data_IF_792667213987
#
_entry.id   IF_792667213987
#
_cell.length_a   1.000
_cell.length_b   1.000
_cell.length_c   1.000
_cell.angle_alpha   90.00
_cell.angle_beta   90.00
_cell.angle_gamma   90.00
#
_symmetry.space_group_name_H-M   'P 1'
#
loop_
_entity.id
_entity.type
_entity.pdbx_description
1 polymer ?
#
# COMPACT_ATOMS: atom_id res chain seq x y z
N UNK A 1 -6.11 7.57 -22.20
CA UNK A 1 -6.65 6.16 -22.33
C UNK A 1 -5.31 5.37 -21.66
N UNK A 2 -4.02 5.61 -20.61
CA UNK A 2 -2.93 4.97 -20.23
C UNK A 2 -2.73 5.50 -19.30
N UNK A 3 -3.09 5.21 -17.85
CA UNK A 3 -2.90 5.26 -16.48
C UNK A 3 -3.31 4.35 -15.98
N UNK A 4 -3.27 3.06 -16.30
CA UNK A 4 -4.04 1.58 -15.40
C UNK A 4 -2.48 0.73 -15.35
N UNK A 5 -1.93 0.61 -14.09
CA UNK A 5 -1.02 -0.78 -14.27
C UNK A 5 0.23 -0.47 -13.64
N UNK A 6 0.89 0.09 -12.30
CA UNK A 6 1.92 -0.69 -11.52
C UNK A 6 1.88 -1.82 -10.52
N UNK A 7 0.77 -1.97 -10.05
CA UNK A 7 0.70 -2.20 -8.89
C UNK A 7 -0.06 -3.73 -8.24
N UNK A 8 -0.46 -4.46 -9.29
CA UNK A 8 -0.48 -5.85 -9.07
C UNK A 8 0.19 -6.72 -8.54
N UNK A 9 1.42 -6.19 -8.10
CA UNK A 9 2.31 -6.98 -7.42
C UNK A 9 2.15 -6.91 -5.86
N UNK A 10 1.71 -5.67 -5.74
CA UNK A 10 1.15 -5.58 -3.91
C UNK A 10 0.32 -6.25 -3.16
N UNK A 11 -0.79 -6.53 -4.46
CA UNK A 11 -1.67 -7.04 -4.01
C UNK A 11 -2.17 -8.72 -4.55
N UNK A 12 -1.12 -9.39 -4.99
CA UNK A 12 -0.96 -10.91 -4.81
C UNK A 12 -0.92 -11.43 -3.85
N UNK A 13 -0.75 -10.75 -2.49
CA UNK A 13 -0.20 -11.79 -1.58
C UNK A 13 -1.42 -10.74 -0.15
N UNK A 14 -2.04 -9.78 -0.39
CA UNK A 14 -3.10 -9.55 0.37
C UNK A 14 -4.54 -10.38 0.53
N UNK A 15 -4.03 -11.75 -0.13
CA UNK A 15 -5.79 -12.56 1.03
C UNK A 15 -5.62 -13.10 2.04
N UNK A 16 -5.95 -11.65 3.17
CA UNK A 16 -6.36 -11.86 4.10
C UNK A 16 -7.50 -13.07 4.65
N UNK A 17 -6.53 -14.31 4.78
CA UNK A 17 -7.27 -15.37 5.33
C UNK A 17 -7.62 -14.89 6.89
N UNK A 18 -8.55 -13.50 6.91
CA UNK A 18 -9.27 -13.16 7.97
C UNK A 18 -9.96 -14.73 8.49
N UNK A 19 -9.56 -15.53 9.25
CA UNK A 19 -10.58 -16.02 10.12
C UNK A 19 -11.47 -15.63 10.72
N UNK A 20 -12.45 -15.98 10.32
CA UNK A 20 -13.93 -15.87 10.75
C UNK A 20 -14.09 -15.74 12.16
N UNK A 21 -13.20 -15.24 13.09
CA UNK A 21 -13.78 -15.18 14.53
C UNK A 21 -14.92 -14.28 15.02
N UNK A 22 -16.11 -14.27 14.79
CA UNK A 22 -17.05 -13.30 15.40
C UNK A 22 -18.42 -12.80 14.44
N UNK A 23 -18.35 -13.69 13.29
CA UNK A 23 -19.94 -14.03 12.90
C UNK A 23 -19.52 -14.74 11.90
N UNK A 24 -20.16 -16.17 11.63
CA UNK A 24 -19.78 -16.84 10.84
C UNK A 24 -21.16 -16.66 9.53
N UNK A 25 -19.54 -15.80 8.78
CA UNK A 25 -19.93 -16.14 7.25
C UNK A 25 -18.96 -16.71 6.36
N UNK A 26 -19.11 -17.74 6.95
CA UNK A 26 -18.26 -19.38 6.27
C UNK A 26 -18.04 -20.39 5.95
N UNK A 27 -19.63 -21.10 5.81
CA UNK A 27 -19.85 -22.67 5.72
C UNK A 27 -20.59 -22.13 4.42
N UNK A 28 -20.51 -23.42 3.30
CA UNK A 28 -21.06 -23.75 1.80
C UNK A 28 -22.53 -24.20 2.71
N UNK A 29 -23.86 -23.70 1.82
CA UNK A 29 -24.98 -24.15 2.03
C UNK A 29 -25.30 -25.25 2.13
N UNK A 30 -24.96 -26.37 3.05
CA UNK A 30 -26.03 -26.97 3.54
C UNK A 30 -26.54 -27.30 4.81
N UNK A 31 -27.74 -26.34 4.22
CA UNK A 31 -29.10 -25.62 5.17
C UNK A 31 -29.86 -26.24 4.00
N UNK A 32 -30.96 -26.81 4.17
CA UNK A 32 -32.14 -26.77 3.01
C UNK A 32 -32.13 -25.68 2.64
N UNK A 33 -32.81 -26.12 0.85
CA UNK A 33 -33.22 -25.05 0.23
C UNK A 33 -34.16 -24.02 0.74
N UNK A 34 -33.99 -22.50 0.65
CA UNK A 34 -35.12 -21.77 1.18
C UNK A 34 -36.61 -21.64 1.14
N UNK A 35 -37.39 -22.08 1.92
CA UNK A 35 -38.77 -22.46 2.10
C UNK A 35 -39.36 -21.13 0.38
N UNK A 36 -39.12 -21.75 -0.83
CA UNK A 36 -39.26 -20.71 -1.42
C UNK A 36 -41.09 -20.39 -1.69
N UNK A 37 -41.46 -20.69 -0.91
CA UNK A 37 -43.35 -20.17 -0.72
C UNK A 37 -43.44 -18.89 0.62
N UNK A 38 -42.42 -18.13 0.91
CA UNK A 38 -42.62 -17.27 1.26
C UNK A 38 -41.99 -16.16 0.97
N UNK A 39 -42.46 -14.90 2.13
CA UNK A 39 -41.20 -13.69 1.18
C UNK A 39 -40.25 -13.22 2.19
N UNK A 40 -38.96 -12.76 1.27
CA UNK A 40 -37.77 -12.86 2.21
C UNK A 40 -37.91 -11.80 3.31
N UNK A 41 -37.69 -11.84 4.33
CA UNK A 41 -37.88 -11.12 5.68
C UNK A 41 -36.65 -10.34 6.14
N UNK A 42 -35.75 -10.86 5.67
CA UNK A 42 -34.52 -10.46 6.17
C UNK A 42 -33.29 -10.00 5.15
N UNK A 43 -32.35 -8.85 5.07
CA UNK A 43 -31.32 -8.81 4.19
C UNK A 43 -30.69 -9.77 3.60
N UNK A 44 -30.27 -10.90 3.95
CA UNK A 44 -30.06 -12.03 3.87
C UNK A 44 -30.91 -12.70 2.66
N UNK A 45 -31.46 -12.66 3.11
CA UNK A 45 -33.16 -13.89 2.33
C UNK A 45 -33.15 -13.04 1.01
N UNK A 46 -33.33 -11.62 0.95
CA UNK A 46 -33.41 -10.50 -0.07
C UNK A 46 -32.72 -10.67 -1.37
N UNK A 47 -31.41 -10.93 -0.67
CA UNK A 47 -30.05 -11.10 -1.81
C UNK A 47 -30.33 -12.16 -2.41
N UNK A 48 -30.85 -13.51 -1.77
CA UNK A 48 -30.46 -14.69 -1.82
C UNK A 48 -31.31 -15.17 -2.96
N UNK A 49 -32.50 -14.00 -3.08
CA UNK A 49 -33.98 -14.41 -4.00
C UNK A 49 -33.60 -14.71 -5.19
N UNK A 50 -35.04 -14.80 -5.68
CA UNK A 50 -34.69 -14.94 -7.40
C UNK A 50 -35.94 -14.01 -7.66
N UNK A 51 -35.49 -13.28 -8.68
CA UNK A 51 -36.67 -12.43 -9.17
C UNK A 51 -37.64 -12.93 -9.77
N UNK A 52 -38.99 -12.46 -9.67
CA UNK A 52 -40.00 -12.71 -10.40
C UNK A 52 -40.29 -12.76 -11.55
N UNK A 53 -40.95 -12.66 -12.23
CA UNK A 53 -41.33 -13.20 -13.36
C UNK A 53 -41.34 -11.82 -14.35
N UNK A 54 -41.89 -10.60 -13.85
CA UNK A 54 -42.46 -9.73 -13.95
C UNK A 54 -41.26 -8.29 -13.58
N UNK A 55 -39.98 -8.95 -12.80
CA UNK A 55 -38.95 -8.15 -12.46
C UNK A 55 -38.37 -7.49 -13.64
N UNK A 56 -37.79 -5.65 -13.30
CA UNK A 56 -37.95 -4.88 -14.67
C UNK A 56 -38.95 -4.42 -15.37
N UNK A 57 -40.30 -4.59 -15.26
CA UNK A 57 -41.10 -4.10 -15.87
C UNK A 57 -41.77 -2.66 -14.95
N UNK A 58 -42.51 -1.89 -16.15
CA UNK A 58 -43.21 -0.93 -15.83
C UNK A 58 -44.19 -0.65 -15.67
N UNK A 59 -44.88 -1.85 -15.26
CA UNK A 59 -46.38 -1.55 -15.01
C UNK A 59 -47.63 -0.67 -14.57
N UNK A 60 -46.82 0.51 -13.70
CA UNK A 60 -47.47 1.59 -13.20
C UNK A 60 -47.10 2.52 -14.43
N UNK A 61 -46.91 2.10 -15.28
CA UNK A 61 -46.80 2.95 -16.69
C UNK A 61 -48.02 2.53 -17.52
N UNK A 62 -48.97 3.51 -17.73
CA UNK A 62 -50.44 2.74 -18.56
C UNK A 62 -50.32 2.66 -20.33
N UNK A 63 -49.22 3.32 -20.44
CA UNK A 63 -49.05 3.55 -21.89
C UNK A 63 -47.45 2.55 -22.22
N UNK A 64 -47.48 1.75 -21.44
CA UNK A 64 -46.33 0.73 -21.76
C UNK A 64 -46.64 -0.55 -22.57
N UNK A 65 -45.64 -0.74 -23.18
CA UNK A 65 -46.53 -2.04 -24.56
C UNK A 65 -46.66 -3.37 -23.68
N UNK A 66 -46.18 -3.79 -22.32
CA UNK A 66 -46.19 -4.88 -21.77
C UNK A 66 -47.21 -4.93 -20.78
N UNK A 67 -48.22 -3.67 -20.28
CA UNK A 67 -48.85 -3.53 -19.70
C UNK A 67 -49.95 -3.78 -19.94
N UNK A 68 -50.75 -4.68 -21.30
CA UNK A 68 -51.87 -5.51 -21.39
C UNK A 68 -51.80 -6.91 -21.52
N UNK A 69 -49.78 -7.57 -21.30
CA UNK A 69 -50.07 -8.69 -21.37
C UNK A 69 -49.50 -9.42 -19.33
N UNK A 70 -48.97 -7.86 -18.69
CA UNK A 70 -48.94 -8.06 -17.33
C UNK A 70 -50.44 -7.84 -16.73
N UNK A 71 -51.45 -7.16 -17.09
CA UNK A 71 -52.67 -7.17 -17.06
C UNK A 71 -54.02 -8.72 -17.09
N UNK A 72 -53.30 -9.10 -18.40
CA UNK A 72 -53.91 -10.98 -18.44
C UNK A 72 -53.03 -11.38 -17.51
N UNK A 73 -51.71 -11.49 -17.03
CA UNK A 73 -51.75 -12.28 -15.33
C UNK A 73 -52.24 -12.09 -14.10
N UNK A 74 -52.60 -10.99 -14.07
CA UNK A 74 -53.14 -10.16 -12.89
C UNK A 74 -54.56 -10.44 -13.16
N UNK A 75 -55.32 -10.62 -13.79
CA UNK A 75 -56.86 -11.19 -14.64
C UNK A 75 -56.50 -12.83 -14.09
N UNK A 76 -55.86 -13.59 -14.07
CA UNK A 76 -55.64 -15.09 -13.42
C UNK A 76 -55.49 -15.21 -12.06
N UNK A 77 -54.89 -14.22 -11.47
CA UNK A 77 -55.38 -14.12 -9.84
C UNK A 77 -56.68 -14.34 -9.24
N UNK A 78 -57.11 -15.40 -8.33
CA UNK A 78 -58.36 -15.75 -7.61
C UNK A 78 -58.76 -14.34 -7.52
N UNK A 79 -60.37 -14.58 -7.03
CA UNK A 79 -60.61 -13.41 -6.30
C UNK A 79 -60.90 -13.34 -4.92
N UNK A 80 -60.79 -12.04 -4.71
CA UNK A 80 -60.75 -12.00 -2.60
C UNK A 80 -61.60 -10.46 -2.32
N UNK A 81 -63.06 -11.47 -1.86
CA UNK A 81 -64.06 -10.98 -1.66
C UNK A 81 -63.66 -10.58 -0.05
N UNK A 82 -64.59 -9.06 0.67
CA UNK A 82 -64.13 -8.55 1.93
C UNK A 82 -64.78 -9.87 2.83
N UNK A 83 -64.29 -9.91 3.81
CA UNK A 83 -64.11 -11.12 4.71
C UNK A 83 -63.56 -12.29 4.53
N UNK A 84 -62.79 -12.44 3.74
CA UNK A 84 -61.99 -13.12 3.79
C UNK A 84 -61.02 -13.20 4.99
N UNK A 85 -60.43 -14.74 5.19
CA UNK A 85 -59.36 -15.11 6.05
C UNK A 85 -58.25 -14.33 6.33
N UNK A 86 -57.41 -13.80 6.84
CA UNK A 86 -56.09 -12.80 6.88
C UNK A 86 -55.15 -13.55 6.23
N UNK A 87 -55.03 -14.99 6.45
CA UNK A 87 -53.85 -16.00 6.11
C UNK A 87 -53.97 -15.87 4.82
N UNK A 88 -55.07 -15.94 3.96
CA UNK A 88 -55.61 -16.05 2.93
C UNK A 88 -55.38 -15.17 1.66
N UNK A 89 -55.35 -13.67 2.65
CA UNK A 89 -54.97 -12.65 1.96
C UNK A 89 -53.51 -12.12 2.09
N UNK A 90 -52.53 -12.55 3.16
CA UNK A 90 -51.53 -12.40 3.27
C UNK A 90 -50.87 -13.72 2.16
N UNK A 91 -51.13 -14.85 2.01
CA UNK A 91 -50.73 -15.67 0.88
C UNK A 91 -51.18 -14.82 -0.67
N UNK A 92 -52.10 -14.56 -0.91
CA UNK A 92 -52.47 -13.98 -2.03
C UNK A 92 -51.65 -12.59 -2.20
N UNK A 93 -51.14 -11.75 -1.26
CA UNK A 93 -50.23 -10.59 -1.17
C UNK A 93 -48.80 -10.85 -1.34
N UNK A 94 -48.32 -12.09 -0.55
CA UNK A 94 -46.80 -12.49 -1.19
C UNK A 94 -46.84 -13.46 -2.02
N UNK A 95 -47.88 -14.09 -3.27
CA UNK A 95 -47.80 -14.06 -4.69
C UNK A 95 -47.60 -13.13 -5.36
N UNK A 96 -48.31 -11.98 -4.99
CA UNK A 96 -48.70 -10.59 -5.82
C UNK A 96 -46.95 -10.02 -5.71
N UNK A 97 -46.45 -10.07 -4.72
CA UNK A 97 -45.22 -9.27 -4.12
C UNK A 97 -43.86 -10.14 -5.06
N UNK A 98 -43.99 -11.29 -4.70
CA UNK A 98 -43.29 -12.61 -5.58
C UNK A 98 -43.36 -12.64 -7.16
N UNK A 99 -44.63 -11.96 -7.91
CA UNK A 99 -44.39 -11.48 -9.42
C UNK A 99 -43.09 -10.59 -9.75
N UNK A 100 -44.06 -9.38 -8.84
CA UNK A 100 -42.63 -8.32 -9.20
C UNK A 100 -41.14 -8.22 -8.31
N UNK A 101 -40.83 -9.25 -7.57
CA UNK A 101 -39.46 -8.94 -6.85
C UNK A 101 -38.60 -8.91 -7.31
N UNK A 102 -37.52 -8.05 -7.78
CA UNK A 102 -36.56 -7.32 -8.01
C UNK A 102 -35.39 -8.29 -7.72
N UNK A 103 -34.60 -8.36 -8.32
CA UNK A 103 -32.94 -9.10 -8.91
C UNK A 103 -32.16 -8.27 -7.99
N UNK A 104 -32.15 -8.19 -6.57
CA UNK A 104 -31.44 -7.49 -5.08
C UNK A 104 -29.75 -8.19 -5.79
N UNK A 105 -28.60 -7.34 -6.10
CA UNK A 105 -27.65 -7.63 -5.68
C UNK A 105 -26.86 -7.92 -4.54
N UNK A 106 -26.02 -8.93 -4.54
CA UNK A 106 -25.24 -8.99 -3.13
C UNK A 106 -23.68 -7.74 -3.44
N UNK A 107 -23.81 -7.75 -1.82
CA UNK A 107 -22.52 -6.42 -1.84
C UNK A 107 -21.05 -7.39 -2.66
N UNK A 108 -20.89 -8.63 -2.62
CA UNK A 108 -20.12 -9.33 -3.23
C UNK A 108 -19.51 -9.21 -4.37
N UNK A 109 -20.97 -8.51 -5.50
CA UNK A 109 -20.91 -8.19 -6.76
C UNK A 109 -19.54 -6.94 -6.98
N UNK A 110 -19.78 -6.22 -5.82
CA UNK A 110 -18.79 -4.65 -5.98
C UNK A 110 -17.48 -5.44 -5.61
N UNK A 111 -17.95 -6.14 -4.73
CA UNK A 111 -16.12 -6.67 -4.32
C UNK A 111 -15.28 -7.47 -4.85
N UNK A 112 -16.13 -8.28 -6.14
CA UNK A 112 -15.49 -8.90 -7.27
C UNK A 112 -15.24 -7.83 -8.35
N UNK A 113 -16.27 -7.32 -8.42
CA UNK A 113 -15.43 -6.09 -9.72
C UNK A 113 -14.44 -5.36 -9.43
N UNK A 114 -14.13 -4.81 -7.68
CA UNK A 114 -13.15 -4.32 -7.47
C UNK A 114 -11.96 -5.61 -7.90
N UNK A 115 -11.95 -6.09 -7.04
CA UNK A 115 -11.36 -7.68 -7.59
C UNK A 115 -10.85 -7.99 -9.46
N UNK A 116 -11.71 -7.58 -9.89
CA UNK A 116 -11.01 -7.43 -11.49
C UNK A 116 -10.55 -6.60 -12.28
N UNK A 117 -10.79 -5.13 -11.57
CA UNK A 117 -9.93 -4.23 -11.56
C UNK A 117 -8.79 -3.91 -11.64
N UNK A 118 -8.45 -4.95 -10.17
CA UNK A 118 -7.25 -4.70 -10.31
C UNK A 118 -5.83 -6.13 -10.58
N UNK A 119 -6.37 -6.82 -11.54
CA UNK A 119 -5.59 -7.36 -12.63
C UNK A 119 -5.40 -6.98 -14.10
N UNK A 120 -3.98 -7.15 -14.67
CA UNK A 120 -3.54 -7.01 -15.82
C UNK A 120 -1.99 -6.17 -15.57
N UNK A 121 -0.84 -6.43 -14.67
CA UNK A 121 0.42 -5.53 -15.02
C UNK A 121 1.82 -6.90 -15.27
N UNK A 122 2.03 -6.19 -17.03
CA UNK A 122 3.29 -6.57 -17.45
C UNK A 122 4.53 -5.54 -17.35
N UNK A 123 5.27 -5.80 -16.50
CA UNK A 123 6.86 -5.43 -17.03
C UNK A 123 7.80 -4.81 -15.74
N UNK A 124 8.50 -5.53 -15.81
CA UNK A 124 9.71 -5.18 -14.86
C UNK A 124 11.28 -5.65 -15.84
N UNK A 125 11.98 -4.83 -16.38
CA UNK A 125 13.36 -5.08 -16.27
C UNK A 125 14.22 -4.86 -15.36
N UNK A 126 15.13 -5.13 -15.03
CA UNK A 126 15.73 -4.50 -13.92
C UNK A 126 15.43 -4.49 -12.49
N UNK A 127 15.82 -5.79 -11.32
CA UNK A 127 14.97 -5.73 -10.02
C UNK A 127 16.07 -5.04 -8.97
N UNK A 128 17.22 -4.43 -9.59
CA UNK A 128 18.13 -3.53 -8.68
C UNK A 128 17.48 -1.97 -8.36
N UNK A 129 16.92 -1.44 -9.38
CA UNK A 129 15.99 -0.16 -8.99
C UNK A 129 14.82 0.10 -8.88
N UNK A 130 13.90 -1.14 -7.81
CA UNK A 130 12.59 -0.93 -7.12
C UNK A 130 13.28 -0.42 -6.06
N UNK A 131 12.72 0.94 -5.69
CA UNK A 131 12.92 1.15 -4.22
C UNK A 131 11.74 0.40 -3.04
N UNK A 132 12.94 -0.16 -2.48
CA UNK A 132 13.05 -1.30 -1.37
C UNK A 132 11.81 -0.40 -0.07
N UNK A 133 11.44 -1.35 0.62
CA UNK A 133 10.63 -1.05 2.61
C UNK A 133 11.61 0.05 3.37
N UNK A 134 12.87 0.17 3.27
CA UNK A 134 14.02 0.70 3.97
C UNK A 134 15.40 1.67 3.49
N UNK A 135 15.34 2.83 3.98
CA UNK A 135 16.47 3.63 3.51
C UNK A 135 17.55 3.58 4.65
N UNK A 136 18.09 3.20 4.54
CA UNK A 136 19.84 2.63 5.30
C UNK A 136 20.97 3.71 4.69
N UNK A 137 21.71 4.35 5.15
CA UNK A 137 22.84 5.04 5.04
C UNK A 137 23.75 5.02 5.96
N UNK A 138 25.40 4.14 5.89
CA UNK A 138 26.38 3.96 6.21
C UNK A 138 27.30 4.60 5.63
N UNK A 139 27.80 5.63 6.85
CA UNK A 139 29.38 6.11 6.06
C UNK A 139 30.42 6.15 6.78
N UNK A 140 31.51 5.85 6.01
CA UNK A 140 32.50 5.08 6.34
C UNK A 140 33.52 6.39 6.45
N UNK A 141 33.76 7.02 7.30
CA UNK A 141 35.00 7.90 7.54
C UNK A 141 36.50 7.31 8.07
N UNK A 142 37.19 7.99 6.76
CA UNK A 142 38.64 8.09 6.91
C UNK A 142 39.05 9.09 8.36
N UNK A 143 39.68 8.73 9.37
CA UNK A 143 40.64 9.37 10.20
C UNK A 143 42.09 8.41 10.14
N UNK A 144 42.51 8.77 8.94
CA UNK A 144 44.26 8.19 8.78
C UNK A 144 44.80 9.58 9.09
N UNK A 145 46.22 9.52 9.60
CA UNK A 145 46.98 10.90 9.57
C UNK A 145 47.23 11.77 8.21
N UNK A 146 47.09 11.07 6.74
CA UNK A 146 46.80 11.81 5.68
C UNK A 146 45.77 13.04 5.30
N UNK A 147 44.20 12.59 5.86
CA UNK A 147 43.41 13.64 6.37
C UNK A 147 43.80 14.45 7.51
N UNK A 148 44.87 14.78 8.08
CA UNK A 148 45.66 15.88 8.50
C UNK A 148 45.73 17.26 7.69
N UNK A 149 45.69 16.97 6.20
CA UNK A 149 46.32 17.43 5.19
C UNK A 149 45.41 18.85 5.07
N UNK A 150 46.10 20.01 4.84
CA UNK A 150 45.20 21.20 4.36
C UNK A 150 44.43 21.52 2.83
N UNK A 151 43.29 21.75 3.09
CA UNK A 151 42.88 21.80 1.73
C UNK A 151 42.33 23.60 1.87
N UNK A 152 43.23 24.89 1.14
CA UNK A 152 43.19 25.99 1.76
C UNK A 152 42.87 26.47 3.36
N UNK A 153 41.95 27.19 3.94
CA UNK A 153 42.32 27.29 5.42
C UNK A 153 42.09 25.81 6.58
N UNK A 154 41.67 24.98 6.07
CA UNK A 154 40.81 23.86 6.44
C UNK A 154 41.83 22.22 6.42
N UNK A 155 41.71 21.60 7.29
CA UNK A 155 42.08 20.26 6.89
C UNK A 155 41.08 19.19 6.48
N UNK A 156 41.54 18.40 5.43
CA UNK A 156 40.28 17.42 4.76
C UNK A 156 39.60 16.57 5.82
N UNK A 157 39.90 16.46 7.05
CA UNK A 157 39.41 15.99 8.06
C UNK A 157 37.89 17.23 8.61
N UNK A 158 38.40 18.32 8.81
CA UNK A 158 36.99 19.57 8.92
C UNK A 158 36.53 19.47 8.01
N UNK A 159 36.98 19.26 6.55
CA UNK A 159 35.96 19.55 5.70
C UNK A 159 34.79 18.08 5.45
N UNK A 160 35.36 16.89 5.64
CA UNK A 160 34.91 15.53 5.79
C UNK A 160 33.72 15.77 6.84
N UNK A 161 33.69 16.32 8.06
CA UNK A 161 32.94 16.19 8.95
C UNK A 161 31.89 17.19 8.68
N UNK A 162 32.32 18.51 8.33
CA UNK A 162 31.40 19.27 7.99
C UNK A 162 30.01 18.69 6.66
N UNK A 163 30.74 18.18 5.63
CA UNK A 163 29.71 17.55 4.61
C UNK A 163 28.80 16.68 4.87
N UNK A 164 29.69 15.69 5.92
CA UNK A 164 28.89 14.48 6.47
C UNK A 164 27.86 15.13 6.92
N UNK A 165 27.89 16.18 8.04
CA UNK A 165 26.62 16.26 8.91
C UNK A 165 25.51 17.50 8.14
N UNK A 166 26.08 17.62 6.73
CA UNK A 166 25.49 18.47 6.04
C UNK A 166 24.38 17.66 5.03
N UNK A 167 25.32 16.58 4.57
CA UNK A 167 24.69 15.29 4.27
C UNK A 167 23.51 14.73 4.86
N UNK A 168 23.97 14.47 6.32
CA UNK A 168 22.99 13.46 7.21
C UNK A 168 21.77 14.35 7.28
N UNK A 169 21.88 15.68 7.30
CA UNK A 169 20.60 16.86 7.71
C UNK A 169 19.91 16.79 6.50
N UNK A 170 20.54 16.31 5.64
CA UNK A 170 20.00 16.43 4.04
C UNK A 170 18.44 14.98 3.81
N UNK A 171 19.22 14.13 4.01
CA UNK A 171 18.02 12.93 4.13
C UNK A 171 16.99 13.08 4.35
N UNK A 172 15.79 12.15 3.92
CA UNK A 172 14.13 12.23 3.95
C UNK A 172 14.08 11.82 5.36
N UNK A 173 13.25 12.53 5.86
CA UNK A 173 12.54 12.11 6.89
C UNK A 173 12.33 10.55 7.36
N UNK A 174 13.05 9.49 7.91
CA UNK A 174 12.60 8.44 8.26
C UNK A 174 13.98 7.61 7.31
N UNK A 175 14.78 8.03 6.91
CA UNK A 175 16.22 7.16 6.19
C UNK A 175 16.89 7.51 7.81
N UNK A 176 17.61 5.89 7.91
CA UNK A 176 18.58 5.84 8.76
C UNK A 176 20.29 6.09 9.05
N UNK A 177 20.49 6.33 9.75
CA UNK A 177 22.17 7.12 9.39
C UNK A 177 23.01 6.10 10.41
N UNK A 178 24.02 5.68 10.10
CA UNK A 178 25.28 5.06 11.08
C UNK A 178 26.26 5.59 10.12
N UNK A 179 27.29 5.88 11.07
CA UNK A 179 28.73 6.71 11.25
C UNK A 179 29.97 5.51 11.73
N UNK A 180 30.43 4.98 10.77
CA UNK A 180 31.72 4.00 11.05
C UNK A 180 32.90 4.69 10.81
N UNK A 181 33.98 5.24 11.69
CA UNK A 181 35.09 5.53 11.68
C UNK A 181 36.88 4.45 12.07
N UNK A 182 37.38 4.69 11.02
CA UNK A 182 38.77 4.02 11.02
C UNK A 182 40.04 4.86 11.16
N UNK A 183 41.21 4.31 11.53
CA UNK A 183 42.85 5.02 11.45
C UNK A 183 42.46 5.94 12.73
N UNK A 184 41.75 6.45 13.16
CA UNK A 184 41.53 6.78 14.53
C UNK A 184 42.64 6.35 15.74
N UNK A 185 43.11 5.82 15.95
CA UNK A 185 43.97 5.25 16.94
C UNK A 185 45.02 4.94 16.54
N UNK A 186 46.23 5.49 17.47
CA UNK A 186 47.80 5.31 17.48
C UNK A 186 48.27 6.62 16.61
N UNK A 187 49.11 5.98 16.37
CA UNK A 187 49.95 6.61 15.07
C UNK A 187 49.95 6.70 13.57
N UNK A 188 51.10 7.17 12.69
CA UNK A 188 51.87 6.69 11.43
C UNK A 188 52.19 5.76 11.85
N UNK A 189 53.11 5.72 12.71
CA UNK A 189 54.31 4.98 13.00
C UNK A 189 54.38 3.11 13.43
N UNK A 190 55.02 3.05 12.52
CA UNK A 190 55.12 1.33 12.49
C UNK A 190 54.48 0.23 13.46
N UNK A 191 55.28 0.86 14.64
CA UNK A 191 54.97 0.26 16.11
C UNK A 191 53.33 0.15 16.35
N UNK A 192 52.32 1.50 16.05
CA UNK A 192 51.14 1.55 16.07
C UNK A 192 50.56 0.87 14.76
N UNK A 193 50.87 0.63 13.71
CA UNK A 193 50.46 0.03 12.78
C UNK A 193 49.18 -1.13 13.16
N UNK A 194 49.36 -1.90 14.01
CA UNK A 194 48.80 -3.10 14.23
C UNK A 194 47.58 -2.86 15.25
N UNK A 195 47.70 -1.66 16.05
CA UNK A 195 46.41 -0.66 16.83
C UNK A 195 45.68 -0.44 15.88
N UNK A 196 46.48 0.53 14.94
CA UNK A 196 45.38 1.27 13.86
C UNK A 196 44.97 0.61 13.27
N UNK A 197 45.61 -0.33 12.59
CA UNK A 197 44.43 -1.22 11.13
C UNK A 197 43.71 -2.25 12.41
N UNK A 198 43.73 -2.43 13.74
CA UNK A 198 42.58 -2.79 14.11
C UNK A 198 41.44 -2.03 14.30
N UNK A 199 41.67 -1.05 14.81
CA UNK A 199 40.68 0.07 15.16
C UNK A 199 40.03 0.50 13.30
N UNK A 200 38.29 0.12 13.64
CA UNK A 200 37.27 0.74 12.85
C UNK A 200 36.08 0.27 13.94
N UNK A 201 35.74 1.54 14.26
CA UNK A 201 34.24 1.68 15.32
C UNK A 201 33.28 2.60 14.67
N UNK A 202 31.98 1.61 14.98
CA UNK A 202 30.66 1.80 14.98
C UNK A 202 30.57 3.48 15.55
N UNK A 203 30.57 4.23 15.80
CA UNK A 203 30.65 5.33 16.54
C UNK A 203 29.30 6.20 16.69
N UNK A 204 28.31 5.95 15.33
CA UNK A 204 27.00 6.08 15.57
C UNK A 204 26.02 5.31 15.08
N UNK A 205 25.39 4.07 16.04
CA UNK A 205 24.41 3.04 15.25
C UNK A 205 23.75 3.56 14.32
N UNK A 206 23.34 2.57 13.29
CA UNK A 206 21.98 2.57 12.78
C UNK A 206 20.68 3.10 13.48
N UNK A 207 20.52 4.52 13.00
CA UNK A 207 19.26 5.37 13.82
C UNK A 207 18.52 5.93 12.97
N UNK A 208 17.27 6.77 13.37
CA UNK A 208 16.96 7.51 12.58
C UNK A 208 17.87 8.87 12.90
N UNK A 209 18.06 9.95 12.01
CA UNK A 209 19.13 10.99 11.93
C UNK A 209 18.78 11.84 13.20
N UNK A 210 19.81 12.11 14.22
CA UNK A 210 19.83 12.98 15.14
C UNK A 210 21.06 13.75 15.17
N UNK A 211 20.67 15.08 14.37
CA UNK A 211 22.39 16.27 14.48
C UNK A 211 22.88 16.54 15.22
N UNK A 212 22.62 16.38 16.65
CA UNK A 212 23.43 16.83 17.66
C UNK A 212 24.54 15.40 18.16
N UNK A 213 23.68 14.28 18.59
CA UNK A 213 24.55 12.95 18.36
C UNK A 213 25.41 12.57 17.59
N UNK A 214 25.30 12.80 16.09
CA UNK A 214 25.86 12.70 15.06
C UNK A 214 26.78 13.64 14.68
N UNK A 215 27.21 14.81 15.22
CA UNK A 215 27.90 16.25 15.47
C UNK A 215 29.21 15.63 16.64
N UNK A 216 28.34 15.50 18.00
CA UNK A 216 29.03 14.83 19.13
C UNK A 216 29.97 13.69 19.40
N UNK A 217 29.24 12.84 17.90
CA UNK A 217 30.41 11.30 17.23
C UNK A 217 31.24 12.02 16.89
N UNK A 218 31.13 12.78 15.31
CA UNK A 218 32.08 13.17 14.57
C UNK A 218 33.32 14.15 15.31
N UNK A 219 33.05 14.50 16.11
CA UNK A 219 34.16 15.92 17.17
C UNK A 219 34.97 15.23 17.89
N UNK A 220 34.94 13.68 18.19
CA UNK A 220 35.73 12.89 19.02
C UNK A 220 37.44 12.25 18.49
N UNK A 221 37.00 11.95 16.50
CA UNK A 221 37.89 11.99 16.08
C UNK A 221 39.28 12.87 15.37
N UNK A 222 40.40 12.36 15.96
CA UNK A 222 41.21 13.24 15.04
C UNK A 222 42.60 12.32 13.94
N UNK A 223 42.97 12.92 13.13
CA UNK A 223 43.88 11.90 11.91
C UNK A 223 45.12 11.67 12.40
N UNK A 224 45.21 10.38 12.66
CA UNK A 224 46.35 10.19 13.58
C UNK A 224 46.96 8.67 12.71
N UNK A 225 46.34 7.73 12.43
CA UNK A 225 46.57 6.33 11.79
C UNK A 225 46.67 5.63 10.68
N UNK A 226 46.02 4.89 10.84
CA UNK A 226 46.72 4.13 9.47
C UNK A 226 45.35 3.85 8.62
N UNK A 227 45.58 3.74 7.22
CA UNK A 227 44.75 3.05 6.59
C UNK A 227 43.90 2.17 6.51
N UNK A 228 42.76 1.82 6.46
CA UNK A 228 41.81 0.06 6.91
C UNK A 228 40.73 -0.22 6.36
N UNK A 229 40.72 0.36 4.84
CA UNK A 229 39.46 0.07 4.14
C UNK A 229 39.18 -1.24 4.04
N UNK A 230 39.71 -2.24 3.62
CA UNK A 230 39.55 -3.51 3.85
C UNK A 230 38.04 -4.11 4.62
N UNK A 231 38.85 -4.03 5.58
CA UNK A 231 38.10 -4.13 7.50
C UNK A 231 37.13 -3.36 7.56
N UNK A 232 37.36 -2.10 7.28
CA UNK A 232 35.74 -1.39 7.18
C UNK A 232 34.99 -1.64 6.54
N UNK A 233 35.04 -1.92 5.45
CA UNK A 233 34.31 -2.35 4.32
C UNK A 233 33.37 -4.10 4.87
N UNK A 234 33.83 -4.87 5.21
CA UNK A 234 33.87 -6.13 5.66
C UNK A 234 33.23 -6.02 7.51
N UNK A 235 33.20 -4.67 7.80
CA UNK A 235 32.69 -4.69 9.42
C UNK A 235 31.50 -3.69 9.25
N UNK A 236 31.09 -2.83 7.75
CA UNK A 236 29.73 -2.18 7.25
C UNK A 236 28.57 -3.60 7.11
N UNK A 237 29.23 -4.45 6.40
CA UNK A 237 28.24 -5.51 5.61
C UNK A 237 28.10 -6.45 7.05
N UNK A 238 28.88 -6.23 8.64
CA UNK A 238 28.31 -6.99 9.57
C UNK A 238 27.12 -6.22 10.55
N UNK A 239 27.73 -4.83 10.34
CA UNK A 239 26.38 -3.46 10.89
C UNK A 239 24.99 -3.62 10.10
N UNK A 240 25.22 -4.04 9.26
CA UNK A 240 23.77 -3.76 8.32
C UNK A 240 23.53 -5.03 8.10
N UNK A 241 24.10 -6.15 8.73
CA UNK A 241 23.57 -7.84 8.21
C UNK A 241 22.26 -8.03 8.52
N UNK A 242 21.40 -7.36 9.67
CA UNK A 242 20.26 -7.61 9.91
C UNK A 242 18.80 -6.54 8.90
N UNK A 243 19.80 -6.00 8.17
CA UNK A 243 19.22 -4.99 7.09
C UNK A 243 19.37 -5.69 5.25
N UNK A 244 18.66 -7.08 5.17
CA UNK A 244 18.88 -7.79 3.80
C UNK A 244 18.16 -6.90 2.81
N UNK A 245 18.35 -7.08 1.77
CA UNK A 245 18.41 -6.63 0.36
C UNK A 245 16.95 -6.60 -0.13
N UNK A 246 16.38 -8.17 0.45
CA UNK A 246 14.76 -8.11 -0.02
C UNK A 246 14.14 -6.78 0.74
N UNK A 247 14.43 -6.10 1.66
CA UNK A 247 13.00 -5.19 2.27
C UNK A 247 14.19 -3.77 2.28
N UNK A 248 15.27 -3.64 1.95
CA UNK A 248 15.90 -2.83 2.50
C UNK A 248 17.01 -2.32 1.33
N UNK A 249 16.97 -1.03 0.97
CA UNK A 249 18.07 0.08 0.42
C UNK A 249 18.92 0.37 1.19
N UNK A 250 20.28 -0.17 1.24
CA UNK A 250 21.39 -0.18 1.80
C UNK A 250 22.28 0.53 1.11
N UNK A 251 22.73 1.62 1.33
CA UNK A 251 23.67 2.42 0.70
C UNK A 251 24.71 3.23 1.98
N UNK A 252 25.96 2.61 1.06
CA UNK A 252 27.74 2.82 2.37
C UNK A 252 28.12 3.98 0.88
N UNK A 253 28.55 4.92 2.03
CA UNK A 253 29.20 6.34 2.22
C UNK A 253 31.06 6.42 1.90
N UNK A 254 31.59 5.32 1.47
CA UNK A 254 33.23 5.35 1.45
C UNK A 254 33.68 6.70 1.67
N UNK A 255 34.42 7.54 2.37
CA UNK A 255 35.08 8.63 2.84
C UNK A 255 36.35 8.27 3.00
N UNK A 256 37.45 8.50 1.73
CA UNK A 256 38.91 8.27 2.18
C UNK A 256 39.95 9.12 1.37
N UNK A 257 40.89 9.44 1.85
CA UNK A 257 41.54 10.33 0.88
C UNK A 257 42.93 9.59 0.39
N UNK A 258 43.25 8.13 0.56
CA UNK A 258 44.40 7.58 -0.08
C UNK A 258 44.28 6.18 0.03
N UNK A 259 45.30 5.15 -0.57
CA UNK A 259 45.22 3.81 -0.34
C UNK A 259 45.17 3.03 1.05
N UNK A 260 44.79 1.58 1.01
CA UNK A 260 44.97 0.61 1.76
C UNK A 260 46.74 0.97 2.03
N UNK A 261 46.94 0.93 3.95
CA UNK A 261 47.96 0.77 4.11
C UNK A 261 47.78 -0.26 5.47
N UNK A 262 46.75 -1.26 5.63
CA UNK A 262 46.85 -2.17 6.56
C UNK A 262 47.00 -3.73 6.06
N UNK A 263 47.48 -4.02 5.03
CA UNK A 263 47.66 -4.87 4.48
C UNK A 263 46.07 -6.00 3.83
N UNK A 264 45.48 -5.46 3.84
CA UNK A 264 44.26 -6.16 3.04
C UNK A 264 43.92 -5.61 1.65
N UNK A 265 42.82 -6.52 1.34
CA UNK A 265 42.41 -6.26 -0.30
C UNK A 265 41.30 -5.30 0.03
N UNK A 266 41.13 -4.13 -0.64
CA UNK A 266 39.71 -3.27 -0.03
C UNK A 266 38.83 -3.64 -1.48
N UNK A 267 39.78 -4.12 -2.93
CA UNK A 267 38.89 -4.84 -3.93
C UNK A 267 37.95 -5.88 -3.71
N UNK A 268 38.76 -6.91 -2.98
CA UNK A 268 37.86 -7.88 -2.62
C UNK A 268 36.46 -7.69 -1.61
N UNK A 269 37.04 -7.17 -0.90
CA UNK A 269 36.37 -6.59 0.23
C UNK A 269 34.82 -6.41 -0.19
N UNK A 270 35.09 -5.03 -1.52
CA UNK A 270 33.75 -4.46 -1.95
C UNK A 270 33.18 -5.17 -2.85
N UNK A 271 33.88 -6.08 -3.59
CA UNK A 271 33.40 -7.25 -4.12
C UNK A 271 32.63 -8.44 -3.49
N UNK A 272 32.88 -8.89 -2.37
CA UNK A 272 32.15 -9.10 -1.31
C UNK A 272 31.05 -9.04 -0.43
N UNK A 273 31.01 -7.57 -0.61
CA UNK A 273 29.88 -6.93 0.31
C UNK A 273 28.80 -6.43 -1.06
N UNK A 274 28.71 -6.40 -1.99
CA UNK A 274 28.05 -6.18 -3.41
C UNK A 274 27.67 -7.83 -3.77
N UNK A 275 28.13 -8.95 -2.96
CA UNK A 275 27.43 -10.31 -3.06
C UNK A 275 26.66 -10.69 -2.36
N UNK A 276 26.53 -9.99 -1.27
CA UNK A 276 25.95 -10.53 0.49
C UNK A 276 24.63 -10.37 0.32
N UNK A 277 23.84 -10.75 1.04
CA UNK A 277 22.69 -10.50 1.47
C UNK A 277 22.17 -9.21 1.78
N UNK A 278 23.15 -8.29 2.18
CA UNK A 278 22.66 -6.73 2.30
C UNK A 278 22.94 -5.73 0.71
N UNK A 279 23.69 -6.41 0.04
CA UNK A 279 23.59 -5.68 -1.23
C UNK A 279 23.43 -4.25 -1.23
N UNK A 280 24.78 -3.55 -0.75
CA UNK A 280 24.67 -2.18 -0.49
C UNK A 280 24.79 -1.45 -2.00
N UNK A 281 24.41 -0.22 -2.07
CA UNK A 281 24.93 0.65 -3.08
C UNK A 281 26.00 0.99 -2.30
N UNK A 282 27.32 0.84 -2.77
CA UNK A 282 28.61 1.14 -2.04
C UNK A 282 29.22 3.05 -3.57
N UNK A 283 28.85 3.77 -2.67
CA UNK A 283 29.60 5.14 -3.18
C UNK A 283 30.99 5.40 -2.44
N UNK A 284 31.85 5.75 -3.21
CA UNK A 284 33.43 5.67 -3.02
C UNK A 284 33.15 7.25 -3.36
N UNK A 285 33.87 8.29 -2.34
CA UNK A 285 33.97 9.68 -1.98
C UNK A 285 35.48 9.54 -1.71
N UNK A 286 36.79 10.07 -2.82
CA UNK A 286 38.23 10.46 -2.51
C UNK A 286 38.07 11.54 -2.40
N UNK A 287 38.57 11.69 -1.20
CA UNK A 287 39.12 13.34 -0.85
C UNK A 287 40.67 13.80 -0.99
N UNK A 288 40.67 14.51 -2.03
CA UNK A 288 42.33 15.12 -2.84
C UNK A 288 42.95 14.27 -3.09
N UNK A 289 43.10 13.10 -3.69
CA UNK A 289 43.30 11.71 -3.70
C UNK A 289 44.96 11.98 -4.15
N UNK A 290 45.64 11.50 -4.36
CA UNK A 290 46.72 10.81 -5.82
C UNK A 290 46.46 10.00 -6.54
N UNK A 291 46.94 9.86 -7.42
CA UNK A 291 46.86 8.95 -8.72
C UNK A 291 46.43 7.82 -8.41
N UNK A 292 47.35 7.22 -7.34
CA UNK A 292 47.23 5.71 -6.98
C UNK A 292 46.06 5.67 -6.16
N UNK A 293 45.92 6.62 -5.47
CA UNK A 293 44.52 6.52 -4.29
C UNK A 293 43.29 6.34 -5.31
N UNK A 294 43.68 6.91 -6.38
CA UNK A 294 42.39 7.65 -6.82
C UNK A 294 41.67 6.50 -7.92
N UNK A 295 42.86 5.37 -8.47
CA UNK A 295 42.84 4.29 -8.98
C UNK A 295 42.03 3.07 -7.96
N UNK A 296 42.47 3.03 -7.10
CA UNK A 296 42.47 2.14 -6.07
C UNK A 296 40.66 2.03 -5.68
N UNK A 297 40.77 3.50 -5.08
CA UNK A 297 39.27 3.75 -4.85
C UNK A 297 37.90 3.76 -6.10
N UNK A 298 38.76 3.85 -7.56
CA UNK A 298 37.78 3.59 -8.51
C UNK A 298 37.35 2.10 -8.84
N UNK A 299 38.84 1.09 -8.46
CA UNK A 299 38.30 -0.59 -8.56
C UNK A 299 36.94 -0.80 -7.45
N UNK A 300 37.10 -0.09 -6.09
CA UNK A 300 36.58 -0.41 -4.64
C UNK A 300 34.92 -0.06 -5.53
N UNK A 301 34.97 0.99 -5.89
CA UNK A 301 33.64 1.35 -6.83
C UNK A 301 32.79 0.39 -7.75
N UNK A 302 34.11 0.50 -8.68
CA UNK A 302 33.45 -0.94 -10.07
C UNK A 302 33.28 -2.09 -9.25
N UNK A 303 34.06 -2.46 -8.41
CA UNK A 303 33.72 -3.47 -7.79
C UNK A 303 32.79 -4.46 -7.03
N UNK A 304 32.34 -2.84 -6.55
CA UNK A 304 31.06 -3.47 -6.18
C UNK A 304 29.58 -2.38 -6.93
N UNK A 305 29.67 -2.42 -8.30
CA UNK A 305 28.44 -2.07 -8.91
C UNK A 305 28.56 -0.36 -8.56
N UNK A 306 29.25 0.20 -7.68
CA UNK A 306 28.54 1.48 -7.26
C UNK A 306 29.69 2.92 -8.15
N UNK A 307 29.57 3.86 -7.37
CA UNK A 307 29.75 5.25 -7.82
C UNK A 307 31.48 5.21 -7.08
N UNK A 308 31.98 6.45 -7.97
CA UNK A 308 33.23 6.56 -7.67
C UNK A 308 33.06 8.34 -7.96
N UNK A 309 33.64 9.32 -6.84
CA UNK A 309 33.65 10.72 -7.08
C UNK A 309 35.24 10.81 -6.50
N UNK A 310 36.14 12.43 -7.23
CA UNK A 310 36.92 12.53 -6.49
C UNK A 310 36.33 14.08 -6.26
N UNK A 311 36.60 14.62 -4.63
CA UNK A 311 36.02 15.83 -4.38
C UNK A 311 37.67 16.48 -4.12
N UNK A 312 37.63 17.91 -4.62
CA UNK A 312 38.39 18.75 -4.08
C UNK A 312 38.45 19.80 -3.17
N UNK A 313 36.93 20.19 -2.84
CA UNK A 313 36.60 20.91 -2.24
C UNK A 313 35.21 20.72 -1.74
N UNK A 314 34.65 21.51 -0.87
CA UNK A 314 33.23 21.16 0.21
C UNK A 314 32.20 21.11 -0.61
N UNK A 315 32.27 21.95 -1.49
CA UNK A 315 31.11 22.36 -2.66
C UNK A 315 30.82 21.04 -3.69
N UNK A 316 32.03 20.68 -4.25
CA UNK A 316 31.95 18.89 -4.60
C UNK A 316 31.98 18.03 -4.26
N UNK A 317 32.01 17.94 -2.86
CA UNK A 317 31.99 17.15 -1.97
C UNK A 317 29.90 17.17 -1.36
N UNK A 318 29.49 18.42 -1.35
CA UNK A 318 27.83 18.50 -1.55
C UNK A 318 27.63 18.12 -2.49
N UNK A 319 27.72 18.70 -4.02
CA UNK A 319 27.31 18.10 -5.01
C UNK A 319 26.89 16.32 -5.16
N UNK A 320 28.19 15.77 -4.75
CA UNK A 320 28.34 14.30 -4.90
C UNK A 320 27.32 14.06 -3.75
N UNK A 321 27.19 14.35 -2.86
CA UNK A 321 26.28 14.17 -1.25
C UNK A 321 24.78 14.40 -2.11
N UNK A 322 24.57 15.07 -2.78
CA UNK A 322 23.17 16.10 -3.29
C UNK A 322 22.69 14.75 -4.24
N UNK A 323 23.92 14.33 -4.74
CA UNK A 323 22.77 12.66 -5.76
C UNK A 323 22.31 11.61 -5.17
N UNK A 324 22.84 11.64 -3.69
CA UNK A 324 22.04 10.70 -2.71
C UNK A 324 21.46 11.02 -2.10
N UNK A 325 21.08 12.68 -1.99
CA UNK A 325 19.17 13.38 -2.04
C UNK A 325 18.49 13.30 -3.40
N UNK A 326 18.81 12.84 -4.37
CA UNK A 326 18.08 12.88 -5.50
C UNK A 326 17.69 11.20 -5.27
N UNK A 327 18.17 10.25 -4.68
CA UNK A 327 17.40 8.85 -4.23
C UNK A 327 16.33 9.32 -3.07
N UNK A 328 16.40 9.97 -2.36
CA UNK A 328 15.55 10.62 -1.59
C UNK A 328 14.83 10.96 -1.69
N UNK A 329 14.38 11.84 -2.36
CA UNK A 329 13.49 12.58 -3.36
C UNK A 329 12.85 11.87 -3.85
N UNK A 330 13.31 11.16 -5.00
CA UNK A 330 12.49 10.03 -5.43
C UNK A 330 11.55 8.96 -4.35
N UNK A 331 12.46 9.09 -3.04
CA UNK A 331 11.20 8.10 -2.27
C UNK A 331 10.12 8.89 -1.71
N UNK A 332 10.86 10.46 -1.26
CA UNK A 332 9.39 11.21 -0.83
C UNK A 332 8.26 11.19 -2.00
N UNK A 333 8.44 11.67 -3.03
CA UNK A 333 7.88 11.25 -4.27
C UNK A 333 7.04 9.99 -4.79
N UNK A 334 8.10 8.80 -4.17
CA UNK A 334 6.97 7.55 -3.92
C UNK A 334 6.27 7.57 -2.93
N UNK A 335 6.09 7.93 -1.79
CA UNK A 335 5.04 8.19 -1.33
C UNK A 335 4.13 8.89 -1.15
N UNK A 336 4.23 10.17 -1.99
CA UNK A 336 3.16 10.52 -2.36
C UNK A 336 2.28 10.30 -3.30
N UNK A 337 2.76 9.62 -4.38
CA UNK A 337 2.48 8.96 -5.63
C UNK A 337 1.69 7.71 -5.00
N UNK A 338 1.91 7.02 -3.98
CA UNK A 338 1.41 5.99 -3.40
C UNK A 338 0.59 6.32 -2.58
N UNK A 339 0.26 7.19 -1.86
CA UNK A 339 -0.98 7.85 -1.38
C UNK A 339 -2.03 8.76 -2.11
N UNK A 340 -1.80 9.23 -3.41
CA UNK A 340 -2.34 9.27 -3.84
C UNK A 340 -3.16 8.50 -5.31
N UNK A 341 -2.48 7.03 -5.26
CA UNK A 341 -3.20 6.08 -5.69
C UNK A 341 -4.13 5.45 -4.87
N UNK A 342 -3.74 5.25 -3.38
CA UNK A 342 -4.58 4.72 -3.17
C UNK A 342 -5.45 5.78 -2.34
N UNK A 343 -5.55 6.57 -2.47
CA UNK A 343 -7.21 7.59 -2.38
C UNK A 343 -8.45 7.52 -3.85
N UNK A 344 -7.08 7.55 -4.77
CA UNK A 344 -7.83 7.02 -6.51
C UNK A 344 -8.48 5.73 -5.95
N UNK A 345 -7.88 4.94 -5.92
CA UNK A 345 -8.54 3.61 -5.46
C UNK A 345 -9.99 3.85 -4.59
N UNK A 346 -9.69 4.36 -3.60
CA UNK A 346 -10.75 5.20 -2.55
C UNK A 346 -11.96 5.54 -3.14
N UNK A 347 -11.90 6.86 -4.30
CA UNK A 347 -12.38 7.12 -4.60
C UNK A 347 -12.99 6.44 -5.90
N UNK A 348 -12.78 5.49 -6.55
CA UNK A 348 -13.02 4.00 -7.62
C UNK A 348 -14.12 3.44 -6.97
N UNK A 349 -13.84 3.01 -4.96
CA UNK A 349 -14.66 2.50 -4.90
C UNK A 349 -16.11 2.81 -4.44
N UNK A 350 -16.17 4.33 -4.03
CA UNK A 350 -16.99 5.16 -3.38
C UNK A 350 -17.94 5.07 -5.16
N UNK A 351 -17.46 5.19 -5.89
CA UNK A 351 -18.14 5.13 -7.46
C UNK A 351 -18.99 3.79 -7.42
N UNK A 352 -18.42 2.71 -7.28
CA UNK A 352 -18.99 1.19 -7.41
C UNK A 352 -20.48 1.16 -6.52
N UNK A 353 -20.20 2.08 -4.95
CA UNK A 353 -20.98 1.88 -3.83
C UNK A 353 -22.02 2.50 -4.64
N UNK A 354 -22.05 4.38 -5.10
CA UNK A 354 -23.25 4.95 -5.45
C UNK A 354 -23.50 4.35 -6.51
N UNK A 355 -23.27 3.72 -7.24
CA UNK A 355 -23.82 2.65 -8.20
C UNK A 355 -25.17 1.61 -7.92
N UNK A 356 -24.46 0.74 -6.94
CA UNK A 356 -24.80 0.10 -5.79
C UNK A 356 -26.57 0.49 -5.46
N UNK A 357 -25.87 1.25 -4.36
CA UNK A 357 -26.99 2.54 -3.80
C UNK A 357 -27.86 3.01 -4.52
N UNK A 358 -27.93 3.39 -6.08
CA UNK A 358 -28.94 3.77 -6.74
C UNK A 358 -29.33 2.49 -7.81
N UNK A 359 -28.83 1.48 -7.66
CA UNK A 359 -29.56 0.16 -8.37
C UNK A 359 -30.66 -0.08 -7.52
N UNK A 360 -30.21 -0.66 -6.08
CA UNK A 360 -31.18 -0.73 -5.16
C UNK A 360 -32.05 0.19 -5.25
N UNK A 361 -32.31 1.12 -5.02
CA UNK A 361 -32.87 2.46 -5.28
C UNK A 361 -33.88 2.50 -6.00
N UNK A 362 -33.63 2.42 -7.51
CA UNK A 362 -34.70 2.29 -8.39
C UNK A 362 -35.37 0.79 -8.73
N UNK A 363 -34.50 0.19 -8.27
CA UNK A 363 -35.83 -1.03 -7.98
C UNK A 363 -36.38 -1.26 -6.91
N UNK A 364 -35.68 -1.25 -5.78
CA UNK A 364 -37.40 -0.61 -4.65
C UNK A 364 -37.88 -0.10 -5.10
N UNK A 365 -37.93 1.44 -5.69
CA UNK A 365 -38.87 2.09 -6.36
C UNK A 365 -39.92 1.29 -7.05
N UNK A 366 -39.27 1.16 -8.41
CA UNK A 366 -40.09 0.39 -9.46
C UNK A 366 -40.85 -1.05 -9.20
N UNK A 367 -40.74 -1.85 -7.99
CA UNK A 367 -40.98 -2.36 -7.45
C UNK A 367 -41.57 -2.52 -6.40
N UNK A 368 -42.15 -1.47 -5.69
CA UNK A 368 -43.34 -0.59 -4.55
C UNK A 368 -44.21 0.03 -6.18
N UNK A 369 -43.88 0.70 -7.28
CA UNK A 369 -44.96 1.08 -8.24
C UNK A 369 -45.34 0.14 -8.75
N UNK A 370 -44.90 -0.92 -9.09
CA UNK A 370 -45.40 -1.99 -9.81
C UNK A 370 -46.23 -2.64 -8.76
N UNK A 371 -46.44 -3.09 -7.84
CA UNK A 371 -47.16 -3.89 -6.76
C UNK A 371 -48.55 -2.86 -6.55
N UNK A 372 -48.26 -1.71 -6.51
CA UNK A 372 -49.02 -0.16 -6.00
C UNK A 372 -50.16 -0.26 -7.20
N UNK A 373 -49.76 -0.16 -8.53
CA UNK A 373 -50.48 -0.64 -9.52
C UNK A 373 -51.10 -1.40 -9.60
N UNK A 374 -50.60 -2.52 -9.73
CA UNK A 374 -51.51 -3.98 -9.41
C UNK A 374 -52.71 -4.42 -8.36
N UNK A 375 -52.26 -3.85 -7.27
CA UNK A 375 -53.48 -3.57 -6.22
C UNK A 375 -54.21 -2.53 -6.63
N UNK A 376 -53.90 -1.43 -7.35
CA UNK A 376 -54.83 -0.24 -8.09
C UNK A 376 -55.84 -0.83 -9.28
N UNK A 377 -55.30 -1.83 -10.07
CA UNK A 377 -56.09 -2.56 -11.24
C UNK A 377 -56.83 -3.52 -10.67
N UNK A 378 -56.31 -4.32 -9.58
CA UNK A 378 -57.00 -5.55 -9.19
C UNK A 378 -58.48 -5.17 -8.35
N UNK A 379 -58.45 -4.12 -7.70
CA UNK A 379 -59.36 -3.30 -6.84
C UNK A 379 -60.70 -2.53 -7.96
N UNK A 380 -59.74 -2.00 -8.89
CA UNK A 380 -60.76 -1.40 -10.12
C UNK A 380 -61.75 -2.18 -10.92
N UNK A 381 -61.06 -3.39 -10.80
CA UNK A 381 -61.76 -4.50 -11.95
C UNK A 381 -62.90 -5.39 -10.79
N UNK A 382 -62.47 -5.42 -9.40
CA UNK A 382 -63.63 -5.99 -8.87
C UNK A 382 -62.73 -6.96 -8.49
N UNK A 383 -61.07 -7.38 -8.73
CA UNK A 383 -60.68 -8.74 -8.30
C UNK A 383 -60.48 -8.75 -7.11
N UNK A 384 -60.16 -7.70 -6.08
CA UNK A 384 -60.36 -7.34 -4.60
C UNK A 384 -61.02 -6.51 -4.25
N UNK A 385 -61.55 -6.55 -2.59
CA UNK A 385 -62.18 -5.97 -2.33
C UNK A 385 -61.43 -4.89 -1.22
N UNK A 386 -62.27 -3.94 -0.63
CA UNK A 386 -61.54 -2.72 0.03
C UNK A 386 -60.74 -2.96 1.39
N UNK A 387 -60.92 -4.11 2.26
CA UNK A 387 -59.95 -5.09 3.00
C UNK A 387 -58.84 -5.49 2.94
N UNK A 388 -59.25 -5.88 1.98
CA UNK A 388 -58.09 -6.83 0.58
C UNK A 388 -57.06 -5.78 0.09
N UNK A 389 -57.36 -4.59 -0.09
CA UNK A 389 -56.70 -3.47 -1.03
C UNK A 389 -55.64 -2.80 0.03
N UNK A 390 -56.67 -2.51 1.22
CA UNK A 390 -55.79 -1.92 2.19
C UNK A 390 -54.32 -2.72 3.24
N UNK A 391 -55.41 -3.95 3.10
CA UNK A 391 -53.85 -5.04 3.92
C UNK A 391 -52.83 -5.19 2.51
N UNK A 392 -52.63 -5.45 1.64
CA UNK A 392 -51.86 -5.45 0.49
C UNK A 392 -51.42 -4.24 0.37
N UNK A 393 -51.56 -2.87 0.64
CA UNK A 393 -51.14 -1.68 0.20
C UNK A 393 -50.27 -2.23 1.99
N UNK A 394 -50.44 -2.34 3.03
CA UNK A 394 -49.75 -2.29 4.08
C UNK A 394 -48.21 -3.37 3.86
N UNK A 395 -48.34 -4.72 2.77
CA UNK A 395 -47.60 -5.64 2.60
C UNK A 395 -46.67 -4.67 1.64
N UNK A 396 -46.69 -3.92 0.73
CA UNK A 396 -45.89 -3.26 0.11
C UNK A 396 -45.13 -2.20 0.47
N UNK A 397 -45.55 -1.58 1.64
CA UNK A 397 -44.96 -0.83 2.46
C UNK A 397 -44.32 -0.87 2.99
N UNK A 398 -44.23 -2.61 3.92
CA UNK A 398 -43.72 -3.60 4.74
C UNK A 398 -42.12 -3.79 3.89
N UNK A 399 -42.39 -4.51 2.72
CA UNK A 399 -41.35 -4.78 1.39
C UNK A 399 -40.61 -3.50 1.37
N UNK A 400 -41.18 -2.40 0.89
CA UNK A 400 -40.51 -1.19 0.60
C UNK A 400 -39.24 -0.38 1.66
N UNK A 401 -39.89 -1.14 2.85
CA UNK A 401 -39.30 -0.42 4.36
C UNK A 401 -38.14 -1.04 4.40
N UNK A 402 -38.49 -2.68 4.09
CA UNK A 402 -37.41 -3.69 4.01
C UNK A 402 -35.98 -3.55 2.95
N UNK A 403 -36.62 -3.37 2.27
CA UNK A 403 -35.21 -2.92 1.52
C UNK A 403 -34.77 -1.79 1.13
N UNK A 404 -35.64 -0.62 2.06
CA UNK A 404 -34.61 0.41 1.92
C UNK A 404 -34.00 0.20 3.33
N UNK A 405 -33.91 -0.14 4.42
CA UNK A 405 -33.24 -0.97 5.31
C UNK A 405 -32.19 -1.89 5.22
N UNK A 406 -32.53 -2.49 4.06
CA UNK A 406 -31.56 -3.67 3.44
C UNK A 406 -30.37 -3.19 2.99
N UNK A 407 -30.96 -2.13 1.95
CA UNK A 407 -29.76 -1.60 1.49
C UNK A 407 -28.74 -0.55 1.53
N UNK A 408 -29.49 0.32 2.91
CA UNK A 408 -28.47 0.97 3.86
C UNK A 408 -27.53 0.45 4.49
N UNK A 409 -27.94 -1.07 5.29
CA UNK A 409 -26.67 -1.48 5.87
C UNK A 409 -26.21 -2.24 4.94
N UNK A 410 -25.99 -2.54 3.11
CA UNK A 410 -25.20 -2.70 2.77
C UNK A 410 -24.34 -2.07 2.36
N UNK A 411 -24.89 -0.99 1.93
CA UNK A 411 -23.87 0.28 1.68
C UNK A 411 -23.13 0.74 3.06
N UNK A 412 -23.73 1.09 4.11
CA UNK A 412 -22.89 0.83 5.47
C UNK A 412 -21.30 -0.24 5.38
N UNK A 413 -21.81 -1.42 5.30
CA UNK A 413 -21.13 -2.24 5.04
C UNK A 413 -19.63 -1.48 3.97
N UNK A 414 -20.07 -1.92 2.63
CA UNK A 414 -19.26 -1.51 2.05
C UNK A 414 -18.63 -0.34 2.26
N UNK A 415 -19.02 0.50 2.23
CA UNK A 415 -18.31 2.10 2.89
C UNK A 415 -17.10 2.00 3.95
N UNK A 416 -17.60 0.94 5.05
CA UNK A 416 -16.74 0.98 6.02
C UNK A 416 -15.56 -0.05 5.77
N UNK A 417 -16.20 -1.16 5.06
CA UNK A 417 -14.68 -1.92 4.28
C UNK A 417 -14.02 -1.37 3.40
N UNK A 418 -14.38 -0.12 2.45
CA UNK A 418 -13.18 0.92 1.79
C UNK A 418 -12.51 1.94 2.55
N UNK A 419 -13.20 2.21 3.76
CA UNK A 419 -12.10 3.30 4.60
C UNK A 419 -11.27 2.22 5.49
N UNK A 420 -11.70 1.32 5.72
CA UNK A 420 -10.80 0.49 6.37
C UNK A 420 -9.64 -0.04 5.64
N UNK A 421 -9.67 -0.95 4.77
CA UNK A 421 -9.02 -0.95 3.49
C UNK A 421 -8.16 0.31 3.31
N UNK A 422 -8.32 1.53 3.41
CA UNK A 422 -7.77 2.96 3.20
C UNK A 422 -6.12 3.10 3.83
N UNK A 423 -7.12 3.16 5.39
CA UNK A 423 -6.59 3.26 6.15
C UNK A 423 -5.15 2.03 6.39
N UNK A 424 -5.40 0.74 6.03
CA UNK A 424 -4.41 -0.18 6.33
C UNK A 424 -3.56 -0.08 4.95
N UNK A 425 -3.44 0.66 3.88
CA UNK A 425 -3.32 0.61 2.77
C UNK A 425 -1.90 2.15 3.15
N UNK A 426 -2.47 3.22 3.67
CA UNK A 426 -1.56 4.43 3.96
C UNK A 426 -0.94 4.12 5.51
N UNK A 427 -1.55 2.68 6.20
CA UNK A 427 -0.48 2.63 7.61
C UNK A 427 0.72 2.08 6.72
N UNK A 428 0.26 0.84 5.85
CA UNK A 428 1.49 0.31 5.03
C UNK A 428 2.41 0.99 4.57
N UNK A 429 1.82 1.99 3.70
CA UNK A 429 3.05 3.18 3.12
C UNK A 429 3.30 3.83 4.01
N UNK A 430 2.97 4.30 5.39
CA UNK A 430 4.02 5.20 6.25
C UNK A 430 4.60 4.25 6.99
N UNK A 431 4.42 2.96 6.74
CA UNK A 431 5.40 1.57 7.62
C UNK A 431 6.38 1.71 6.66
N UNK A 432 6.49 1.30 5.22
CA UNK A 432 7.12 1.15 4.19
C UNK A 432 8.32 2.48 4.46
N UNK A 433 7.29 3.92 4.22
CA UNK A 433 8.12 5.22 4.68
C UNK A 433 9.07 5.39 5.85
N UNK A 434 8.67 4.89 6.62
CA UNK A 434 9.43 4.84 8.02
C UNK A 434 10.52 4.01 8.14
N UNK A 435 10.20 3.06 7.36
CA UNK A 435 11.37 2.02 7.09
C UNK A 435 10.82 0.66 8.54
N UNK A 436 9.75 0.27 9.15
CA UNK A 436 9.37 -0.75 10.04
C UNK A 436 9.19 -1.91 10.07
#
# INVERSE_FOLDING_TARGET
>A
MTFINRWTRMLGGLILIMSLGGCSWGTAVTGSAPDTSRLPQTTQELIAAQPGPLAGTHFYLTNHPQHSDIAKILDRLPLLVDGVDEAMVQVYGEKLLALFAEDYASPQTVVDRWRVASFGNPDIEDTRLQFKEHFNVEIILDASGSMAGKIGEKTKMQLAKEAIQAFAESLPEGARVSLRVYGHKGSNADKHKQLSCGSSELVYPLQPFDAQRLEEALQQFEPTGWTSIARSLQLAQADLATYGAENNTNVIYLVSDGIETCDGDPVAAAKELSNSHVMPLLNVIGFDVNADGQKQLKQIAQAAEGLYANVTNQEQFQAELERAREIAEKWDMWKRDALTEAEAVRIDRHKWIDMYDRDWYEKNWRESLNVGAAIEYLAATGKIGSQAKTYLTRMRQEREALVTRSKEELTDYLLNLTEESFEEMKEEIERKYRGE
#
